data_IF_720924435488
#
_entry.id   IF_720924435488
#
_cell.length_a   1.000
_cell.length_b   1.000
_cell.length_c   1.000
_cell.angle_alpha   90.00
_cell.angle_beta   90.00
_cell.angle_gamma   90.00
#
_symmetry.space_group_name_H-M   'P 1'
#
loop_
_entity.id
_entity.type
_entity.pdbx_description
1 polymer ?
#
# COMPACT_ATOMS: atom_id res chain seq x y z
N UNK A 1 15.33 -17.74 -3.33
CA UNK A 1 13.54 -17.25 -3.75
C UNK A 1 13.71 -16.03 -3.82
N UNK A 2 12.98 -15.58 -4.67
CA UNK A 2 12.99 -14.24 -5.02
C UNK A 2 11.95 -13.68 -3.87
N UNK A 3 11.97 -12.54 -3.30
CA UNK A 3 10.98 -12.11 -2.45
C UNK A 3 9.76 -10.85 -3.35
N UNK A 4 8.81 -11.11 -2.88
CA UNK A 4 7.33 -10.66 -3.00
C UNK A 4 6.81 -9.82 -2.46
N UNK A 5 7.19 -8.31 -2.18
CA UNK A 5 6.68 -7.52 -1.44
C UNK A 5 5.25 -7.21 -1.47
N UNK A 6 4.90 -7.45 -2.66
CA UNK A 6 3.20 -7.15 -2.49
C UNK A 6 2.12 -8.57 -2.31
N UNK A 7 2.93 -9.57 -1.86
CA UNK A 7 2.16 -10.66 -1.72
C UNK A 7 3.09 -11.33 -0.57
N UNK A 8 3.43 -10.97 0.88
CA UNK A 8 4.32 -11.76 1.92
C UNK A 8 3.38 -12.65 2.62
N UNK A 9 2.37 -12.90 2.04
CA UNK A 9 1.77 -14.25 2.68
C UNK A 9 2.07 -15.35 1.69
N UNK A 10 2.05 -15.11 0.58
CA UNK A 10 2.10 -16.14 -0.80
C UNK A 10 3.58 -16.32 -0.83
N UNK A 11 4.49 -15.10 -0.61
CA UNK A 11 5.89 -16.09 -0.47
C UNK A 11 5.94 -16.46 0.71
N UNK A 12 5.45 -16.37 2.05
CA UNK A 12 5.91 -17.21 2.97
C UNK A 12 5.14 -18.60 2.80
N UNK A 13 4.22 -18.76 2.23
CA UNK A 13 3.53 -20.37 1.71
C UNK A 13 4.62 -20.97 0.83
N UNK A 14 4.97 -20.19 -0.17
CA UNK A 14 5.76 -21.01 -0.50
C UNK A 14 7.01 -20.89 -0.41
N UNK A 15 7.72 -20.30 0.64
CA UNK A 15 8.74 -20.94 1.48
C UNK A 15 8.92 -21.80 2.17
N UNK A 16 7.50 -21.71 3.23
CA UNK A 16 7.33 -22.61 4.12
C UNK A 16 7.34 -24.23 3.44
N UNK A 17 6.71 -24.31 2.20
CA UNK A 17 6.53 -25.74 1.00
C UNK A 17 7.57 -25.92 -0.07
N UNK A 18 8.46 -25.59 0.37
CA UNK A 18 10.53 -25.22 -0.30
C UNK A 18 10.80 -26.04 0.52
N UNK A 19 10.72 -25.61 2.29
CA UNK A 19 11.18 -26.43 3.26
C UNK A 19 10.45 -27.76 3.63
N UNK A 20 9.87 -27.51 3.20
CA UNK A 20 9.28 -29.28 3.23
C UNK A 20 9.37 -29.92 2.46
N UNK A 21 9.90 -29.73 0.91
CA UNK A 21 9.88 -30.51 0.17
C UNK A 21 11.22 -30.95 -0.11
N UNK A 22 12.30 -29.88 0.76
CA UNK A 22 13.53 -30.30 1.46
C UNK A 22 14.26 -31.07 2.36
N UNK A 23 12.88 -31.30 3.31
CA UNK A 23 13.07 -31.63 4.57
C UNK A 23 13.54 -31.24 5.72
N UNK A 24 13.60 -29.84 5.36
CA UNK A 24 14.11 -28.54 6.44
C UNK A 24 13.03 -28.61 7.86
N UNK A 25 13.21 -28.91 8.47
CA UNK A 25 12.38 -29.01 9.97
C UNK A 25 13.18 -28.36 10.88
N UNK A 26 14.47 -27.61 11.06
CA UNK A 26 14.96 -26.80 11.96
C UNK A 26 14.89 -25.57 11.56
N UNK A 27 14.10 -25.07 12.80
CA UNK A 27 13.50 -23.68 12.78
C UNK A 27 14.46 -22.81 13.02
N UNK A 28 16.08 -23.08 13.30
CA UNK A 28 16.30 -21.98 13.40
C UNK A 28 17.50 -21.70 11.14
N UNK A 29 17.39 -22.99 11.14
CA UNK A 29 17.61 -22.97 9.49
C UNK A 29 16.89 -22.23 8.16
N UNK A 30 15.25 -22.80 9.17
CA UNK A 30 14.38 -21.81 7.84
C UNK A 30 14.19 -20.35 8.31
N UNK A 31 14.29 -19.87 9.47
CA UNK A 31 14.39 -18.23 9.89
C UNK A 31 15.11 -17.80 9.30
N UNK A 32 16.91 -18.39 9.33
CA UNK A 32 18.07 -17.69 8.81
C UNK A 32 18.13 -17.36 6.95
N UNK A 33 17.49 -18.75 6.24
CA UNK A 33 16.74 -18.55 5.06
C UNK A 33 16.05 -17.28 4.90
N UNK A 34 14.86 -17.26 5.47
CA UNK A 34 14.19 -16.36 5.44
C UNK A 34 14.17 -15.33 5.45
N UNK A 35 15.58 -14.81 6.25
CA UNK A 35 16.15 -13.21 6.47
C UNK A 35 17.07 -13.38 5.23
N UNK A 36 18.02 -13.97 5.02
CA UNK A 36 19.09 -14.03 3.79
C UNK A 36 17.93 -13.60 2.39
N UNK A 37 16.73 -14.01 2.05
CA UNK A 37 16.06 -13.82 1.12
C UNK A 37 14.96 -12.61 0.56
N UNK A 38 15.21 -11.82 2.57
CA UNK A 38 14.78 -10.35 2.53
C UNK A 38 15.20 -9.62 1.73
N UNK A 39 15.23 -8.33 0.87
CA UNK A 39 15.76 -7.09 0.39
C UNK A 39 16.19 -6.66 1.69
N UNK A 40 17.05 -5.62 1.43
CA UNK A 40 18.27 -4.61 2.51
C UNK A 40 17.20 -4.23 3.38
N UNK A 41 16.22 -3.33 2.51
CA UNK A 41 14.85 -2.26 2.80
C UNK A 41 14.37 -2.92 4.41
N UNK A 42 14.30 -4.58 4.03
CA UNK A 42 13.02 -5.60 5.24
C UNK A 42 14.32 -5.83 5.89
N UNK A 43 15.44 -5.92 5.80
CA UNK A 43 16.46 -7.22 6.21
C UNK A 43 17.15 -6.19 7.76
N UNK A 44 16.95 -4.69 7.27
CA UNK A 44 17.76 -3.53 8.36
C UNK A 44 17.08 -3.74 9.67
N UNK A 45 15.58 -4.35 9.76
CA UNK A 45 14.90 -4.21 10.78
C UNK A 45 14.52 -5.47 11.25
N UNK A 46 15.49 -6.33 11.02
CA UNK A 46 15.62 -8.14 11.65
C UNK A 46 16.89 -7.94 12.58
N UNK A 47 16.62 -7.82 14.22
CA UNK A 47 17.47 -7.92 15.04
C UNK A 47 17.69 -8.97 15.47
N UNK A 48 19.31 -9.51 15.71
CA UNK A 48 19.44 -10.42 16.19
C UNK A 48 18.66 -11.34 17.04
N UNK A 49 18.77 -10.05 18.35
CA UNK A 49 17.43 -10.83 18.92
C UNK A 49 15.97 -11.56 18.88
N UNK A 50 15.82 -11.52 17.59
CA UNK A 50 14.43 -11.77 17.09
C UNK A 50 14.92 -13.35 16.58
N UNK A 51 16.10 -13.57 16.26
CA UNK A 51 16.70 -14.63 15.89
C UNK A 51 17.57 -15.70 16.53
N UNK A 52 17.75 -15.30 18.18
CA UNK A 52 17.80 -16.24 19.31
C UNK A 52 16.93 -17.16 19.91
N UNK A 53 17.39 -18.14 20.42
CA UNK A 53 16.43 -19.36 20.66
C UNK A 53 15.96 -18.86 21.95
N UNK A 54 15.85 -17.68 22.59
CA UNK A 54 14.72 -17.49 23.46
C UNK A 54 13.43 -16.87 23.82
N UNK A 55 13.33 -16.40 22.27
CA UNK A 55 12.24 -16.08 21.69
C UNK A 55 11.16 -16.92 21.17
N UNK A 56 10.20 -17.12 22.37
CA UNK A 56 9.14 -18.01 22.02
C UNK A 56 8.82 -18.35 20.93
N UNK A 57 8.54 -17.59 19.99
CA UNK A 57 7.37 -17.28 18.66
C UNK A 57 8.41 -16.46 18.00
N UNK A 58 9.32 -17.10 16.99
CA UNK A 58 10.27 -16.17 16.60
C UNK A 58 10.28 -16.40 14.82
N UNK A 59 9.25 -17.24 14.38
CA UNK A 59 8.67 -16.71 13.38
C UNK A 59 7.48 -15.50 13.43
N UNK A 60 6.85 -15.76 14.35
CA UNK A 60 5.67 -14.67 14.42
C UNK A 60 6.17 -13.20 14.48
N UNK A 61 7.36 -13.18 15.14
CA UNK A 61 8.03 -12.28 15.27
C UNK A 61 8.48 -11.31 14.51
N UNK A 62 9.32 -12.92 13.26
CA UNK A 62 9.74 -12.23 12.20
C UNK A 62 9.09 -11.34 10.73
N UNK A 63 7.40 -12.74 11.19
CA UNK A 63 6.35 -11.77 10.59
C UNK A 63 6.32 -10.74 10.86
N UNK A 64 6.13 -10.40 11.93
CA UNK A 64 5.47 -9.17 11.97
C UNK A 64 6.06 -7.83 11.47
N UNK A 65 7.52 -8.29 11.81
CA UNK A 65 8.69 -6.70 11.28
C UNK A 65 8.22 -6.62 10.11
N UNK A 66 8.34 -8.23 9.33
CA UNK A 66 7.92 -7.50 7.78
C UNK A 66 7.05 -7.20 7.47
N UNK A 67 5.81 -7.70 7.67
CA UNK A 67 4.68 -7.00 7.89
C UNK A 67 4.56 -5.48 8.00
N UNK A 68 5.12 -5.13 9.28
CA UNK A 68 4.93 -3.71 9.72
C UNK A 68 5.88 -2.68 8.61
N UNK A 69 6.92 -3.21 8.61
CA UNK A 69 8.16 -2.84 7.25
C UNK A 69 7.41 -2.76 5.84
N UNK A 70 6.81 -3.63 5.52
CA UNK A 70 5.93 -3.37 4.19
C UNK A 70 4.91 -2.61 4.08
N UNK A 71 3.82 -2.40 5.22
CA UNK A 71 2.70 -1.26 5.71
C UNK A 71 3.13 0.35 5.58
N UNK A 72 4.66 0.59 6.03
CA UNK A 72 5.29 1.56 6.10
C UNK A 72 6.05 2.19 4.46
N UNK A 73 6.07 1.05 4.01
CA UNK A 73 6.60 1.43 1.94
C UNK A 73 5.42 1.63 1.69
N UNK A 74 4.21 1.03 1.49
CA UNK A 74 3.30 1.22 0.74
C UNK A 74 2.67 2.47 1.82
N UNK A 75 2.47 2.77 2.95
CA UNK A 75 2.39 4.14 2.96
C UNK A 75 3.34 5.54 2.51
N UNK A 76 4.60 5.18 2.52
CA UNK A 76 5.36 5.99 1.98
C UNK A 76 5.68 6.21 0.38
N UNK A 77 4.72 5.56 -0.26
CA UNK A 77 4.48 5.24 -1.52
C UNK A 77 3.57 5.98 -1.80
N UNK A 78 2.57 5.51 -1.35
CA UNK A 78 1.13 6.09 -1.15
C UNK A 78 1.14 7.66 -0.72
N UNK A 79 1.94 8.20 0.08
CA UNK A 79 2.14 9.37 0.66
C UNK A 79 2.49 10.42 -0.72
N UNK A 80 3.80 9.97 -0.96
CA UNK A 80 4.03 10.87 -2.49
C UNK A 80 4.01 10.40 -3.50
N UNK A 81 2.99 9.62 -3.31
CA UNK A 81 2.10 9.31 -4.98
C UNK A 81 0.70 10.42 -4.44
N UNK A 82 0.23 10.74 -3.60
CA UNK A 82 -1.09 11.15 -2.95
C UNK A 82 -0.44 12.94 -3.00
N UNK A 83 0.85 13.29 -3.12
CA UNK A 83 1.72 14.78 -2.71
C UNK A 83 2.08 15.05 -4.19
N UNK A 84 2.01 13.86 -5.10
CA UNK A 84 2.62 14.32 -6.69
C UNK A 84 1.24 14.21 -7.86
N UNK A 85 0.44 13.93 -7.27
CA UNK A 85 -0.94 14.27 -7.89
C UNK A 85 -0.72 15.10 -8.48
N UNK A 86 -0.55 15.50 -10.00
CA UNK A 86 -0.96 16.61 -10.53
C UNK A 86 -2.27 16.20 -11.25
N UNK A 87 -3.24 17.16 -11.58
CA UNK A 87 -4.98 16.92 -11.66
C UNK A 87 -5.00 16.96 -13.00
N UNK A 88 -3.61 16.63 -13.82
CA UNK A 88 -3.72 16.10 -15.16
C UNK A 88 -3.68 14.61 -15.54
N UNK A 89 -3.55 13.73 -14.28
CA UNK A 89 -3.96 12.46 -14.36
C UNK A 89 -5.73 12.06 -14.25
N UNK A 90 -5.92 10.95 -14.87
CA UNK A 90 -7.12 10.31 -15.15
C UNK A 90 -7.94 10.51 -14.46
N UNK A 91 -9.29 9.72 -14.43
CA UNK A 91 -10.62 9.95 -13.51
C UNK A 91 -9.76 9.18 -12.17
N UNK A 92 -10.80 9.49 -11.13
CA UNK A 92 -10.74 8.91 -9.76
C UNK A 92 -10.85 7.34 -9.71
N UNK A 93 -11.72 6.82 -10.81
CA UNK A 93 -11.10 5.34 -11.32
C UNK A 93 -9.84 5.15 -11.50
N UNK A 94 -8.98 5.51 -12.86
CA UNK A 94 -7.06 5.68 -12.76
C UNK A 94 -6.78 6.01 -11.59
N UNK A 95 -7.15 6.97 -10.51
CA UNK A 95 -6.44 7.47 -9.29
C UNK A 95 -6.27 6.33 -8.57
N UNK A 96 -7.33 5.60 -8.23
CA UNK A 96 -7.70 4.14 -7.40
C UNK A 96 -6.91 2.75 -8.35
N UNK A 97 -7.04 2.78 -8.89
CA UNK A 97 -6.14 1.80 -9.87
C UNK A 97 -4.80 2.08 -9.59
N UNK A 98 -4.06 3.03 -9.25
CA UNK A 98 -2.59 2.79 -9.35
C UNK A 98 -2.56 2.74 -7.77
N UNK A 99 -3.90 3.62 -6.76
CA UNK A 99 -3.23 3.64 -5.60
C UNK A 99 -3.56 1.64 -5.06
N UNK A 100 -4.15 0.66 -5.81
CA UNK A 100 -4.28 -0.44 -5.66
C UNK A 100 -2.93 -0.89 -6.14
N UNK A 101 -2.34 -0.94 -6.99
CA UNK A 101 -1.11 -1.16 -7.48
C UNK A 101 -0.46 -1.02 -6.12
N UNK A 102 0.13 -0.19 -5.68
CA UNK A 102 0.73 -0.04 -4.73
C UNK A 102 0.59 -0.59 -3.54
N UNK A 103 -0.60 -0.75 -3.14
CA UNK A 103 -0.66 -1.50 -2.02
C UNK A 103 -1.11 -3.22 -2.28
N UNK A 104 -1.35 -2.95 -3.65
CA UNK A 104 -1.06 -4.75 -4.02
C UNK A 104 -2.67 -5.48 -3.05
N UNK A 105 -2.38 -6.56 -3.24
CA UNK A 105 -3.86 -7.43 -2.82
C UNK A 105 -3.99 -7.11 -1.48
N UNK A 106 -3.65 -6.30 -0.21
CA UNK A 106 -4.17 -5.52 0.85
C UNK A 106 -5.66 -4.75 0.87
N UNK A 107 -6.21 -5.20 2.19
CA UNK A 107 -7.45 -4.25 2.02
C UNK A 107 -7.11 -2.76 2.14
N UNK A 108 -7.86 -1.93 1.32
CA UNK A 108 -7.85 -0.63 1.58
C UNK A 108 -8.44 -0.33 3.08
N UNK A 109 -7.67 -0.44 4.74
CA UNK A 109 -8.02 0.02 5.28
C UNK A 109 -8.12 1.26 5.65
N UNK A 110 -8.60 1.87 6.60
CA UNK A 110 -8.53 3.08 7.00
C UNK A 110 -7.58 3.50 7.94
N UNK A 111 -6.43 2.65 8.35
CA UNK A 111 -5.38 2.18 9.13
C UNK A 111 -4.51 2.68 8.54
N UNK A 112 -3.98 2.49 7.21
CA UNK A 112 -3.17 3.14 5.66
C UNK A 112 -3.45 4.48 5.87
N UNK A 113 -4.52 5.01 5.64
CA UNK A 113 -4.82 6.40 5.31
C UNK A 113 -5.09 7.37 6.47
N UNK A 114 -5.42 6.68 7.60
CA UNK A 114 -5.46 7.88 8.41
C UNK A 114 -4.03 8.38 9.43
N UNK A 115 -2.75 7.91 8.64
CA UNK A 115 -1.86 8.59 9.36
C UNK A 115 -0.78 8.83 8.03
N UNK A 116 -1.71 9.32 7.00
CA UNK A 116 -0.98 9.86 5.52
C UNK A 116 -0.85 11.03 6.48
N UNK A 117 0.38 12.15 5.64
CA UNK A 117 0.73 13.18 5.98
C UNK A 117 -0.28 14.20 5.03
N UNK A 118 -0.48 15.18 6.07
CA UNK A 118 -1.30 15.83 5.44
C UNK A 118 -1.02 17.39 4.95
N UNK A 119 0.03 17.41 4.00
CA UNK A 119 0.60 17.96 2.96
C UNK A 119 -0.42 18.74 2.18
N UNK A 120 0.07 19.57 1.38
CA UNK A 120 -0.73 20.29 0.45
C UNK A 120 -1.43 19.23 -1.08
N UNK A 121 -2.23 18.74 -0.36
CA UNK A 121 -2.96 18.12 -1.56
C UNK A 121 -4.36 19.02 -1.72
N UNK A 122 -4.23 18.88 -3.44
CA UNK A 122 -5.54 19.68 -3.96
C UNK A 122 -6.98 19.22 -3.36
N UNK A 123 -7.75 19.76 -2.59
CA UNK A 123 -8.95 19.99 -1.94
C UNK A 123 -9.48 18.39 -2.87
N UNK A 124 -9.91 18.13 -4.11
CA UNK A 124 -10.16 17.05 -4.60
C UNK A 124 -9.23 15.56 -4.17
N UNK A 125 -8.29 15.62 -3.85
CA UNK A 125 -7.21 14.38 -3.35
C UNK A 125 -8.12 14.45 -2.17
N UNK A 126 -8.39 15.20 -1.56
CA UNK A 126 -8.77 14.94 0.31
C UNK A 126 -10.42 13.99 -0.02
N UNK A 127 -10.84 14.81 -1.01
CA UNK A 127 -12.11 14.03 -0.97
C UNK A 127 -12.50 13.34 -1.47
N UNK A 128 -11.67 12.37 -2.58
CA UNK A 128 -11.65 11.19 -3.34
C UNK A 128 -11.26 10.63 -1.84
N UNK A 129 -10.25 10.83 -1.23
CA UNK A 129 -9.45 10.11 -0.47
C UNK A 129 -10.55 9.81 0.72
N UNK A 130 -11.42 10.77 1.49
CA UNK A 130 -12.53 10.55 2.44
C UNK A 130 -13.63 9.56 1.71
N UNK A 131 -14.19 9.33 0.45
CA UNK A 131 -14.83 8.52 0.12
C UNK A 131 -14.36 7.28 -0.06
N UNK A 132 -13.08 6.92 -0.44
CA UNK A 132 -12.58 5.52 -0.01
C UNK A 132 -12.52 4.83 1.56
N UNK A 133 -12.38 6.17 2.33
CA UNK A 133 -12.33 5.74 3.28
C UNK A 133 -13.83 4.63 4.04
N UNK A 134 -14.67 4.92 3.53
CA UNK A 134 -16.14 4.44 4.09
C UNK A 134 -17.40 3.72 3.32
N UNK A 135 -16.95 3.14 2.00
CA UNK A 135 -17.39 2.42 1.29
C UNK A 135 -17.26 1.38 0.27
N UNK A 136 -17.31 0.55 -0.87
CA UNK A 136 -17.44 -0.40 -1.48
C UNK A 136 -17.06 0.41 -2.25
N UNK A 137 -15.18 -0.22 -3.20
CA UNK A 137 -14.86 0.58 -4.18
C UNK A 137 -14.88 1.10 -5.35
N UNK A 138 -15.69 0.19 -5.92
CA UNK A 138 -15.88 0.70 -7.26
C UNK A 138 -17.28 1.36 -7.42
N UNK A 139 -18.39 1.20 -6.68
CA UNK A 139 -19.37 2.15 -7.17
C UNK A 139 -18.74 3.59 -6.69
N UNK A 140 -18.43 3.81 -6.14
CA UNK A 140 -17.63 5.31 -5.53
C UNK A 140 -16.83 5.93 -5.78
N UNK A 141 -15.98 4.99 -6.84
CA UNK A 141 -15.07 5.09 -7.87
C UNK A 141 -16.11 6.46 -9.19
N UNK A 142 -16.47 5.58 -9.98
CA UNK A 142 -17.98 6.22 -10.90
C UNK A 142 -18.33 7.28 -10.05
N UNK A 143 -19.09 7.37 -8.96
CA UNK A 143 -19.42 8.72 -8.54
C UNK A 143 -18.33 9.66 -8.31
N UNK A 144 -17.28 9.45 -7.87
CA UNK A 144 -16.64 10.36 -7.52
C UNK A 144 -16.42 10.99 -9.26
N UNK A 145 -16.10 10.30 -10.51
CA UNK A 145 -15.68 10.46 -10.99
C UNK A 145 -16.63 11.52 -11.85
N UNK A 146 -18.33 11.35 -11.51
CA UNK A 146 -19.20 11.99 -12.20
C UNK A 146 -19.17 13.24 -11.10
N UNK A 147 -18.66 13.42 -10.07
CA UNK A 147 -18.92 14.89 -9.61
C UNK A 147 -17.57 15.43 -10.25
N UNK A 148 -16.68 14.85 -10.54
CA UNK A 148 -15.75 15.89 -11.44
C UNK A 148 -16.26 15.99 -12.37
N UNK A 149 -16.20 15.16 -13.45
CA UNK A 149 -16.73 15.94 -14.43
C UNK A 149 -17.62 17.16 -13.93
N UNK A 150 -18.54 16.95 -13.57
CA UNK A 150 -19.90 17.62 -13.22
C UNK A 150 -18.94 19.15 -12.76
N UNK A 151 -17.77 19.31 -12.05
CA UNK A 151 -16.73 20.34 -11.58
C UNK A 151 -16.74 20.77 -12.76
N UNK A 152 -15.65 20.45 -13.55
CA UNK A 152 -15.29 20.43 -14.93
C UNK A 152 -15.78 21.07 -15.49
N UNK A 153 -17.23 20.56 -15.88
CA UNK A 153 -18.17 21.52 -17.03
C UNK A 153 -18.70 23.08 -16.03
N UNK A 154 -18.83 22.80 -15.20
CA UNK A 154 -18.77 24.13 -13.91
C UNK A 154 -18.22 25.73 -14.35
N UNK A 155 -16.65 24.87 -14.33
CA UNK A 155 -15.60 26.09 -14.10
C UNK A 155 -15.42 26.24 -15.71
N UNK A 156 -15.56 25.40 -16.61
CA UNK A 156 -15.81 26.32 -17.91
C UNK A 156 -16.86 27.04 -18.58
N UNK A 157 -18.71 26.96 -17.79
CA UNK A 157 -18.98 27.18 -18.34
C UNK A 157 -18.96 28.87 -17.76
N UNK A 158 -18.87 29.10 -16.30
CA UNK A 158 -18.21 30.36 -15.76
C UNK A 158 -16.84 31.11 -16.33
N UNK A 159 -15.90 30.33 -16.85
CA UNK A 159 -15.09 31.26 -17.63
C UNK A 159 -15.54 31.52 -18.99
N UNK A 160 -16.41 30.80 -19.43
CA UNK A 160 -17.39 31.54 -21.06
C UNK A 160 -18.21 32.56 -20.39
N UNK A 161 -19.13 32.80 -19.31
CA UNK A 161 -19.64 33.81 -19.39
C UNK A 161 -18.92 35.02 -18.69
N UNK A 162 -17.21 34.92 -17.91
CA UNK A 162 -16.85 36.37 -17.90
C UNK A 162 -16.46 36.32 -19.16
N UNK A 163 -16.10 36.24 -20.28
CA UNK A 163 -15.23 36.33 -20.99
C UNK A 163 -16.17 37.44 -22.36
N UNK A 164 -17.42 37.50 -21.68
CA UNK A 164 -18.56 38.05 -22.78
C UNK A 164 -19.21 39.17 -21.97
N UNK A 165 -18.17 40.13 -21.14
CA UNK A 165 -18.51 40.95 -20.04
C UNK A 165 -17.30 42.27 -20.35
#
# INVERSE_FOLDING_TARGET
MPFWPDNIEAWLCYAEADFYGHGVNDTRVKLLTLVKALPREFNRHVTPSMLTSDVSEPYKTLKRSIYKRGDLIDRQSLDQFLNNIDLQYGSATDMLQRMREIIGQKPFDGGLFKQLSPSKRPQQVLTVLVLFQNNALDELAASADRILEITKSFNTEVFSVKKSL
#
